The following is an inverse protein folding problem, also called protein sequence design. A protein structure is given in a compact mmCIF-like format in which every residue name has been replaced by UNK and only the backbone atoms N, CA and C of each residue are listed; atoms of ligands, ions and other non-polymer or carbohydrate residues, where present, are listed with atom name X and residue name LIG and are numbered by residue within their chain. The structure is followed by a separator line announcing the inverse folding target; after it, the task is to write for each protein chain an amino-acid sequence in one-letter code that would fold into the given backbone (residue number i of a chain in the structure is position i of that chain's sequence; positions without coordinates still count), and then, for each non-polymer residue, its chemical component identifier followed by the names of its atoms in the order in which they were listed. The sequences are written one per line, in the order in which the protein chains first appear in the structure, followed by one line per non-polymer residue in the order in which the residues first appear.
data_IF_192001348266
#
_entry.id   IF_192001348266
#
_cell.length_a   1.000
_cell.length_b   1.000
_cell.length_c   1.000
_cell.angle_alpha   90.00
_cell.angle_beta   90.00
_cell.angle_gamma   90.00
#
_symmetry.space_group_name_H-M   'P 1'
#
loop_
_entity.id
_entity.type
_entity.pdbx_description
1 polymer ?
#
# COMPACT_ATOMS: atom_id res chain seq x y z
N UNK A 1 3.03 43.51 2.63
CA UNK A 1 2.23 44.06 3.80
C UNK A 1 2.82 43.41 4.78
N UNK A 2 3.06 44.58 6.06
CA UNK A 2 3.81 43.98 7.38
C UNK A 2 3.23 43.35 8.45
N UNK A 3 4.71 42.72 9.18
CA UNK A 3 4.86 42.39 10.21
C UNK A 3 4.14 42.69 11.47
N UNK A 4 3.97 41.63 12.30
CA UNK A 4 3.60 42.05 14.14
C UNK A 4 3.88 40.72 14.83
N UNK A 5 5.27 41.01 15.18
CA UNK A 5 5.70 40.17 16.39
C UNK A 5 5.36 40.70 17.78
N UNK A 6 4.75 40.08 18.71
CA UNK A 6 4.64 40.39 20.06
C UNK A 6 5.88 40.85 20.66
N UNK A 7 6.53 41.79 21.57
CA UNK A 7 7.96 41.72 22.09
C UNK A 7 8.25 41.22 23.77
N UNK A 8 9.44 40.69 23.22
CA UNK A 8 9.89 40.28 24.42
C UNK A 8 9.86 41.41 25.41
N UNK A 9 9.61 41.05 26.73
CA UNK A 9 10.05 42.25 27.86
C UNK A 9 10.34 41.53 28.32
N UNK A 10 11.95 41.32 28.76
CA UNK A 10 13.32 41.07 29.67
C UNK A 10 12.56 41.97 30.59
N UNK A 11 11.95 41.77 32.30
CA UNK A 11 11.68 42.22 33.34
C UNK A 11 13.41 41.47 33.71
N UNK A 12 14.54 41.69 34.53
CA UNK A 12 15.25 41.87 35.69
C UNK A 12 14.78 42.33 36.53
N UNK A 13 13.82 41.16 37.38
CA UNK A 13 14.10 40.94 38.76
C UNK A 13 15.11 40.55 39.72
N UNK A 14 16.00 41.19 39.44
CA UNK A 14 16.75 41.49 40.72
C UNK A 14 15.87 42.28 41.87
N UNK A 15 15.32 41.14 43.12
CA UNK A 15 15.07 41.66 44.37
C UNK A 15 15.75 41.17 45.29
N UNK A 16 16.23 41.70 46.25
CA UNK A 16 17.30 41.59 47.15
C UNK A 16 16.60 40.77 48.21
N UNK A 17 17.62 39.77 48.37
CA UNK A 17 17.42 39.04 49.92
C UNK A 17 18.46 39.90 50.71
N UNK A 18 16.93 40.42 51.41
CA UNK A 18 16.64 41.09 52.89
C UNK A 18 17.06 39.96 53.92
N UNK A 19 18.51 39.64 53.61
CA UNK A 19 18.65 39.05 55.01
C UNK A 19 18.50 39.88 56.46
N UNK A 20 17.51 39.64 56.54
CA UNK A 20 17.18 40.06 58.74
C UNK A 20 18.38 38.97 59.14
N UNK A 21 19.36 39.72 59.47
CA UNK A 21 20.16 39.46 60.45
C UNK A 21 19.25 39.16 61.67
N UNK A 22 18.50 37.77 62.05
CA UNK A 22 18.30 37.81 63.27
C UNK A 22 19.55 37.33 64.58
N UNK A 23 20.10 39.16 65.22
CA UNK A 23 21.29 39.25 66.12
C UNK A 23 20.41 38.27 67.73
N UNK A 24 21.01 37.16 67.74
CA UNK A 24 20.79 36.64 68.73
C UNK A 24 21.58 37.56 70.09
N UNK A 25 20.77 38.37 70.40
CA UNK A 25 21.45 39.47 71.24
C UNK A 25 21.09 38.63 72.86
N UNK A 26 21.76 37.84 73.13
CA UNK A 26 21.64 37.29 74.76
C UNK A 26 22.19 38.65 75.57
N UNK A 27 21.08 39.43 75.88
CA UNK A 27 21.01 40.15 77.00
C UNK A 27 20.55 40.15 78.31
N UNK A 28 21.87 39.51 79.30
CA UNK A 28 21.59 39.49 80.39
C UNK A 28 21.31 40.77 81.05
N UNK A 29 20.17 40.39 81.83
CA UNK A 29 19.54 41.28 82.58
C UNK A 29 20.36 42.12 83.36
N UNK A 30 21.33 43.03 83.83
CA UNK A 30 22.08 43.25 85.06
C UNK A 30 21.18 44.85 85.74
N UNK A 31 20.98 44.22 87.32
CA UNK A 31 20.77 45.29 87.99
C UNK A 31 19.11 46.19 87.70
N UNK A 32 18.41 46.24 89.14
CA UNK A 32 18.63 46.73 90.20
C UNK A 32 17.72 46.24 91.52
N UNK A 33 17.81 45.97 92.34
CA UNK A 33 17.38 45.64 93.84
C UNK A 33 16.87 46.77 94.19
N UNK A 34 15.61 47.33 93.65
CA UNK A 34 15.28 48.09 95.05
C UNK A 34 14.65 47.74 96.22
N UNK A 35 15.17 47.98 96.92
CA UNK A 35 14.57 47.46 98.50
C UNK A 35 13.31 48.92 99.25
N UNK A 36 12.16 48.47 99.20
CA UNK A 36 11.48 49.26 100.04
C UNK A 36 10.49 48.25 100.78
N UNK A 37 9.85 48.05 101.89
CA UNK A 37 9.03 47.64 102.76
C UNK A 37 7.72 48.03 102.27
N UNK A 38 6.62 47.28 101.89
CA UNK A 38 5.27 47.37 102.28
C UNK A 38 4.19 45.81 101.73
N UNK A 39 3.92 45.20 102.85
CA UNK A 39 3.68 44.31 103.36
C UNK A 39 2.64 43.24 102.46
N UNK A 40 1.75 43.79 102.34
CA UNK A 40 0.26 43.63 101.89
C UNK A 40 -0.50 43.47 100.30
N UNK A 41 0.43 44.12 99.45
CA UNK A 41 0.61 44.29 98.04
C UNK A 41 1.46 43.72 96.93
N UNK A 42 2.79 43.28 97.92
CA UNK A 42 4.24 42.43 97.01
C UNK A 42 3.60 40.95 96.66
N UNK A 43 3.06 40.22 97.61
CA UNK A 43 2.31 38.97 97.15
C UNK A 43 1.10 38.65 95.56
N UNK A 44 0.72 39.95 95.37
CA UNK A 44 -0.20 40.03 94.19
C UNK A 44 0.71 40.63 92.82
N UNK A 45 1.96 41.58 93.67
CA UNK A 45 2.50 41.89 92.31
C UNK A 45 3.32 40.98 91.86
N UNK A 46 4.48 40.01 92.79
CA UNK A 46 4.88 38.80 92.40
C UNK A 46 4.39 37.61 91.81
N UNK A 47 3.09 37.47 92.04
CA UNK A 47 1.80 36.39 91.19
C UNK A 47 1.86 37.03 89.79
N UNK A 48 1.44 38.65 89.24
CA UNK A 48 1.44 38.88 88.31
C UNK A 48 2.43 38.97 87.65
N UNK A 49 3.36 39.40 87.88
CA UNK A 49 4.79 39.07 87.22
C UNK A 49 5.48 38.08 87.09
N UNK A 50 4.64 36.61 87.74
CA UNK A 50 5.47 35.40 87.45
C UNK A 50 4.40 35.34 86.27
N UNK A 51 3.18 35.47 86.36
CA UNK A 51 1.64 35.41 85.30
C UNK A 51 2.76 36.16 83.93
N UNK A 52 2.64 37.07 83.73
CA UNK A 52 3.36 38.07 82.79
C UNK A 52 4.82 37.16 82.34
N UNK A 53 5.52 37.03 82.97
CA UNK A 53 6.41 36.11 82.49
C UNK A 53 6.10 34.99 81.87
N UNK A 54 5.27 34.43 82.53
CA UNK A 54 4.87 32.47 81.96
C UNK A 54 4.15 33.09 80.24
N UNK A 55 2.95 34.00 80.67
CA UNK A 55 2.90 34.59 79.16
C UNK A 55 3.75 34.37 78.20
N UNK A 56 4.73 35.60 78.87
CA UNK A 56 5.94 36.25 77.80
C UNK A 56 6.43 34.93 76.85
N UNK A 57 6.73 33.93 77.62
CA UNK A 57 7.61 32.55 77.57
C UNK A 57 6.69 31.51 76.63
N UNK A 58 5.41 31.72 76.46
CA UNK A 58 4.28 31.05 76.01
C UNK A 58 3.62 31.67 74.04
N UNK A 59 4.17 32.81 74.49
CA UNK A 59 4.52 33.59 73.18
C UNK A 59 5.61 33.71 72.83
N UNK A 60 6.93 33.44 73.28
CA UNK A 60 7.58 33.15 72.41
C UNK A 60 8.15 31.45 72.23
N UNK A 61 6.97 30.45 72.64
CA UNK A 61 7.21 29.37 72.11
C UNK A 61 6.24 29.41 70.90
N UNK A 62 5.11 30.24 70.58
CA UNK A 62 4.33 30.57 69.35
C UNK A 62 4.87 31.00 68.45
N UNK A 63 5.34 31.78 68.47
CA UNK A 63 6.78 32.41 67.58
C UNK A 63 7.75 31.12 67.02
N UNK A 64 7.81 30.68 67.93
CA UNK A 64 9.33 29.22 67.39
C UNK A 64 8.36 28.61 66.25
N UNK A 65 7.42 27.88 66.59
CA UNK A 65 6.08 27.26 66.24
C UNK A 65 5.70 27.97 64.96
N UNK A 66 5.47 28.70 65.15
CA UNK A 66 5.07 29.91 63.45
C UNK A 66 5.90 30.24 62.79
N UNK A 67 7.09 29.81 63.13
CA UNK A 67 8.21 30.04 62.05
C UNK A 67 8.84 28.81 61.82
N UNK A 68 8.86 27.98 62.50
CA UNK A 68 8.91 26.38 61.91
C UNK A 68 8.06 26.60 61.32
N UNK A 69 6.90 26.22 61.10
CA UNK A 69 5.52 25.77 60.11
C UNK A 69 5.20 26.64 58.85
N UNK A 70 6.34 27.95 58.93
CA UNK A 70 6.33 29.15 58.03
C UNK A 70 7.48 28.55 56.94
N UNK A 71 8.55 28.03 57.73
CA UNK A 71 9.45 27.26 56.93
C UNK A 71 9.37 26.36 56.48
N UNK A 72 8.48 25.04 56.49
CA UNK A 72 7.72 23.98 56.46
C UNK A 72 7.06 24.28 55.10
N UNK A 73 6.02 25.23 55.27
CA UNK A 73 5.42 25.63 54.52
C UNK A 73 6.09 26.13 52.92
N UNK A 74 7.35 26.62 53.46
CA UNK A 74 7.96 27.04 51.81
C UNK A 74 9.15 26.21 51.46
N UNK A 75 9.57 25.24 52.32
CA UNK A 75 9.99 24.18 51.73
C UNK A 75 8.92 23.26 50.60
N UNK A 76 7.55 22.52 51.53
CA UNK A 76 7.03 22.27 50.33
C UNK A 76 6.30 23.05 49.15
N UNK A 77 6.23 24.56 49.00
CA UNK A 77 6.02 24.93 47.96
C UNK A 77 6.65 24.83 46.99
N UNK A 78 8.18 25.04 47.42
CA UNK A 78 9.29 24.46 46.80
C UNK A 78 9.83 23.45 46.03
N UNK A 79 8.79 22.04 47.02
CA UNK A 79 8.86 20.91 46.17
C UNK A 79 8.12 21.05 45.47
N UNK A 80 7.15 21.35 45.18
CA UNK A 80 5.84 21.26 44.56
C UNK A 80 6.02 22.51 43.02
N UNK A 81 6.84 23.40 43.44
CA UNK A 81 6.88 23.94 41.80
C UNK A 81 7.78 23.37 41.29
N UNK A 82 8.91 23.20 41.62
CA UNK A 82 10.06 22.20 41.55
C UNK A 82 9.45 21.22 40.40
N UNK A 83 8.52 20.04 41.20
CA UNK A 83 7.60 18.99 40.62
C UNK A 83 6.38 19.85 39.61
N UNK A 84 5.93 20.33 39.51
CA UNK A 84 5.06 20.71 38.05
C UNK A 84 6.39 21.22 37.18
N UNK A 85 7.24 22.23 37.31
CA UNK A 85 8.61 22.28 36.53
C UNK A 85 8.66 20.78 35.95
N UNK A 86 9.37 19.89 36.23
CA UNK A 86 9.33 18.57 35.76
C UNK A 86 8.50 18.24 35.10
N UNK A 87 7.00 18.04 35.50
CA UNK A 87 6.07 17.42 35.14
C UNK A 87 5.43 18.10 33.48
N UNK A 88 5.75 19.31 33.27
CA UNK A 88 5.89 20.06 32.54
C UNK A 88 6.85 19.82 31.54
N UNK A 89 8.12 19.86 32.18
CA UNK A 89 9.46 19.11 30.89
C UNK A 89 8.59 17.87 30.33
N UNK A 90 8.56 17.29 31.05
CA UNK A 90 8.16 15.74 30.43
C UNK A 90 7.00 15.99 29.72
N UNK A 91 6.20 16.42 30.21
CA UNK A 91 4.46 16.85 28.67
C UNK A 91 5.18 17.20 27.40
N UNK A 92 6.17 18.50 27.95
CA UNK A 92 6.60 18.97 26.67
C UNK A 92 6.97 18.17 25.70
N UNK A 93 8.24 17.25 26.09
CA UNK A 93 9.32 15.85 25.92
C UNK A 93 7.91 15.17 25.29
N UNK A 94 7.03 14.63 25.85
CA UNK A 94 6.05 13.52 24.69
C UNK A 94 5.68 14.67 23.76
N UNK A 95 4.78 15.84 24.23
CA UNK A 95 4.33 16.52 22.87
C UNK A 95 5.07 16.22 21.75
N UNK A 96 6.61 16.69 21.89
CA UNK A 96 7.75 16.83 20.76
C UNK A 96 7.47 15.01 20.03
N UNK A 97 7.77 14.19 21.12
CA UNK A 97 8.04 12.96 20.44
C UNK A 97 6.44 12.74 19.66
N UNK A 98 5.62 12.81 20.03
CA UNK A 98 4.34 12.55 19.44
C UNK A 98 3.89 13.28 17.74
N UNK A 99 4.70 15.01 17.62
CA UNK A 99 4.66 15.36 16.75
C UNK A 99 5.25 14.55 15.78
N UNK A 100 6.69 14.79 16.43
CA UNK A 100 7.51 13.60 15.62
C UNK A 100 6.78 12.42 14.75
N UNK A 101 6.73 11.35 15.25
CA UNK A 101 6.18 10.12 15.10
C UNK A 101 5.07 10.94 14.68
N UNK A 102 3.62 11.40 14.63
CA UNK A 102 3.01 11.79 13.98
C UNK A 102 3.20 12.66 12.03
N UNK A 103 4.39 13.15 11.99
CA UNK A 103 5.00 13.51 10.72
C UNK A 103 5.48 12.15 10.26
N UNK A 104 6.24 11.71 10.83
CA UNK A 104 6.57 10.31 10.23
C UNK A 104 6.12 9.85 9.47
N UNK A 105 4.92 9.13 10.43
CA UNK A 105 3.64 8.25 9.89
C UNK A 105 2.92 8.91 8.65
N UNK A 106 2.82 10.35 9.10
CA UNK A 106 1.61 11.16 7.76
C UNK A 106 3.00 11.05 6.09
N UNK A 107 3.79 10.98 6.46
CA UNK A 107 4.83 11.26 5.38
C UNK A 107 4.80 9.80 4.95
N UNK A 108 4.96 8.21 5.58
CA UNK A 108 4.98 6.92 5.44
C UNK A 108 3.99 6.97 4.59
N UNK A 109 2.94 7.28 4.89
CA UNK A 109 1.88 6.99 4.44
C UNK A 109 1.35 7.31 3.15
N UNK A 110 1.87 8.89 2.90
CA UNK A 110 1.71 9.58 1.38
C UNK A 110 2.40 8.95 0.41
N UNK A 111 4.09 8.36 0.94
CA UNK A 111 4.48 7.54 0.23
C UNK A 111 3.99 6.23 -0.12
N UNK A 112 3.19 5.46 0.50
CA UNK A 112 3.03 4.60 0.53
C UNK A 112 1.30 5.01 -0.65
N UNK A 113 0.87 5.60 -0.23
CA UNK A 113 -0.45 5.91 -1.11
C UNK A 113 0.20 6.19 -2.89
N UNK A 114 1.13 7.20 -3.18
CA UNK A 114 1.76 7.40 -4.14
C UNK A 114 2.40 6.29 -5.20
N UNK A 115 3.51 5.49 -4.25
CA UNK A 115 3.82 3.95 -4.56
C UNK A 115 2.85 2.86 -5.10
N UNK A 116 1.74 3.04 -4.16
CA UNK A 116 0.53 1.96 -4.55
C UNK A 116 -0.39 2.71 -6.24
N UNK A 117 -0.16 3.92 -5.58
CA UNK A 117 -0.94 4.51 -7.49
C UNK A 117 -0.40 3.89 -8.71
N UNK A 118 1.31 4.84 -8.19
CA UNK A 118 2.26 4.26 -9.46
C UNK A 118 1.75 2.76 -9.89
N UNK A 119 1.99 1.84 -8.96
CA UNK A 119 2.08 0.24 -9.24
C UNK A 119 0.69 -0.23 -9.72
N UNK A 120 -0.74 0.20 -9.80
CA UNK A 120 -1.92 0.61 -10.12
C UNK A 120 -1.97 0.68 -11.41
N UNK A 121 -1.90 1.94 -11.57
CA UNK A 121 -1.81 2.62 -13.05
C UNK A 121 -0.54 1.65 -13.81
N UNK A 122 0.35 1.61 -13.65
CA UNK A 122 1.33 0.73 -14.46
C UNK A 122 0.90 -0.91 -15.07
N UNK A 123 0.52 -1.61 -13.34
CA UNK A 123 -0.38 -2.91 -13.57
C UNK A 123 -2.05 -2.44 -15.13
N UNK A 124 -2.51 -1.57 -14.71
CA UNK A 124 -3.71 -1.42 -15.39
C UNK A 124 -3.07 -0.86 -17.34
N UNK A 125 -1.56 -0.17 -17.29
CA UNK A 125 -1.35 -0.70 -18.58
C UNK A 125 -1.21 -1.25 -19.19
N UNK A 126 -0.16 -2.09 -18.43
CA UNK A 126 0.32 -3.98 -18.89
C UNK A 126 -0.95 -4.83 -19.44
N UNK A 127 -1.78 -4.61 -18.19
CA UNK A 127 -3.07 -5.31 -18.57
C UNK A 127 -3.84 -4.81 -20.12
N UNK A 128 -3.73 -3.48 -20.09
CA UNK A 128 -4.97 -2.86 -21.23
C UNK A 128 -4.00 -3.39 -22.49
N UNK A 129 -2.70 -3.46 -22.65
CA UNK A 129 -1.91 -3.75 -23.51
C UNK A 129 -1.93 -5.42 -23.77
N UNK A 130 -2.18 -5.86 -22.64
CA UNK A 130 -2.17 -7.44 -23.33
C UNK A 130 -3.45 -7.53 -23.67
N UNK A 131 -4.40 -7.06 -23.67
CA UNK A 131 -6.23 -7.29 -23.80
C UNK A 131 -5.92 -6.91 -25.15
N UNK A 132 -5.27 -5.53 -25.46
CA UNK A 132 -5.41 -5.24 -26.77
C UNK A 132 -4.77 -6.24 -27.64
N UNK A 133 -3.18 -6.69 -27.27
CA UNK A 133 -2.94 -7.99 -28.13
C UNK A 133 -3.33 -9.12 -28.24
N UNK A 134 -4.46 -9.58 -27.51
CA UNK A 134 -5.52 -11.01 -26.79
C UNK A 134 -6.76 -10.89 -27.96
N UNK A 135 -7.28 -9.78 -28.47
CA UNK A 135 -7.81 -8.89 -29.13
C UNK A 135 -7.33 -9.12 -30.48
N UNK A 136 -6.72 -8.67 -30.68
CA UNK A 136 -5.75 -9.11 -32.15
C UNK A 136 -5.41 -10.45 -32.66
N UNK A 137 -5.19 -10.93 -31.56
CA UNK A 137 -4.95 -12.32 -31.64
C UNK A 137 -5.93 -12.81 -32.10
N UNK A 138 -7.00 -13.54 -31.11
CA UNK A 138 -8.11 -13.72 -31.88
C UNK A 138 -9.15 -13.52 -32.61
N UNK A 139 -8.98 -12.39 -33.19
CA UNK A 139 -8.98 -11.99 -34.54
C UNK A 139 -8.40 -12.51 -35.72
N UNK A 140 -7.44 -12.17 -35.60
CA UNK A 140 -6.36 -12.64 -36.26
C UNK A 140 -6.43 -14.88 -36.48
N UNK A 141 -6.82 -15.19 -35.69
CA UNK A 141 -6.83 -16.42 -35.75
C UNK A 141 -8.29 -16.78 -36.36
N UNK A 142 -9.55 -15.98 -35.92
CA UNK A 142 -11.18 -16.23 -36.37
C UNK A 142 -10.95 -15.97 -38.08
N UNK A 143 -10.05 -14.96 -38.47
CA UNK A 143 -9.74 -14.75 -39.97
C UNK A 143 -9.20 -16.47 -40.46
N UNK A 144 -7.93 -16.67 -39.68
CA UNK A 144 -7.59 -18.30 -40.37
C UNK A 144 -8.15 -19.50 -40.41
N UNK A 145 -9.06 -19.51 -39.69
CA UNK A 145 -9.61 -20.45 -39.69
C UNK A 145 -11.08 -20.27 -40.42
N UNK A 146 -11.57 -19.19 -40.63
CA UNK A 146 -12.65 -18.37 -41.95
C UNK A 146 -11.82 -19.16 -42.91
N UNK A 147 -10.89 -18.70 -43.50
CA UNK A 147 -9.68 -18.61 -44.56
C UNK A 147 -9.52 -20.30 -44.79
N UNK A 148 -8.85 -21.36 -43.74
CA UNK A 148 -9.01 -22.66 -43.61
C UNK A 148 -10.23 -23.57 -44.00
N UNK A 149 -11.42 -22.68 -43.33
CA UNK A 149 -12.78 -23.11 -43.87
C UNK A 149 -13.16 -23.40 -45.40
N UNK A 150 -12.50 -21.66 -46.34
CA UNK A 150 -12.68 -21.40 -47.58
C UNK A 150 -11.59 -22.29 -48.37
N UNK A 151 -10.80 -22.37 -48.26
CA UNK A 151 -9.72 -23.28 -48.43
C UNK A 151 -10.60 -24.79 -48.84
N UNK A 152 -10.70 -25.30 -47.93
CA UNK A 152 -11.28 -26.74 -47.72
C UNK A 152 -12.33 -27.27 -48.71
N UNK A 153 -13.34 -25.88 -48.57
CA UNK A 153 -14.54 -25.78 -49.42
C UNK A 153 -14.11 -25.40 -50.77
N UNK A 154 -13.33 -24.82 -51.37
CA UNK A 154 -12.64 -24.86 -52.93
C UNK A 154 -11.67 -25.63 -53.02
N UNK A 155 -11.22 -27.00 -52.14
CA UNK A 155 -10.64 -28.29 -52.80
C UNK A 155 -11.49 -29.51 -52.57
N UNK A 156 -13.05 -29.09 -53.24
CA UNK A 156 -14.18 -30.14 -53.33
C UNK A 156 -14.29 -30.27 -54.86
N UNK A 157 -13.96 -29.65 -55.29
CA UNK A 157 -14.35 -29.76 -56.82
C UNK A 157 -12.83 -29.51 -57.78
N UNK A 158 -11.94 -30.33 -57.74
CA UNK A 158 -10.74 -30.32 -58.32
C UNK A 158 -10.88 -30.37 -59.78
N UNK A 159 -11.79 -31.16 -60.43
CA UNK A 159 -12.21 -31.77 -62.00
C UNK A 159 -11.97 -30.46 -63.01
N UNK A 160 -10.58 -30.75 -63.36
CA UNK A 160 -9.83 -29.97 -64.63
C UNK A 160 -10.06 -30.51 -66.23
N UNK A 161 -10.50 -29.93 -66.83
CA UNK A 161 -10.09 -30.44 -68.03
C UNK A 161 -8.97 -30.37 -69.03
N UNK A 162 -8.59 -31.11 -69.78
CA UNK A 162 -7.16 -31.10 -70.27
C UNK A 162 -6.70 -29.88 -70.94
N UNK A 163 -7.74 -29.34 -71.63
CA UNK A 163 -7.10 -27.79 -71.87
C UNK A 163 -6.37 -26.90 -70.91
N UNK A 164 -7.50 -26.77 -69.77
CA UNK A 164 -6.98 -25.91 -68.67
C UNK A 164 -5.75 -26.99 -68.01
N UNK A 165 -5.47 -27.40 -67.89
CA UNK A 165 -4.46 -28.45 -67.44
C UNK A 165 -3.44 -27.92 -68.48
N UNK A 166 -2.99 -28.27 -69.24
CA UNK A 166 -2.08 -27.62 -70.13
C UNK A 166 -1.82 -25.90 -70.22
N UNK A 167 -2.60 -25.18 -70.00
CA UNK A 167 -2.50 -23.98 -69.46
C UNK A 167 -1.95 -23.62 -68.31
N UNK A 168 -2.53 -24.53 -67.16
CA UNK A 168 -1.82 -23.93 -65.80
C UNK A 168 -0.63 -24.40 -65.70
N UNK A 169 -0.14 -26.11 -66.15
CA UNK A 169 0.99 -26.75 -66.09
C UNK A 169 2.51 -25.92 -66.93
N UNK A 170 2.05 -24.96 -67.40
CA UNK A 170 3.15 -23.88 -68.05
C UNK A 170 3.42 -23.05 -67.15
N UNK A 171 2.44 -22.32 -66.23
CA UNK A 171 2.70 -21.42 -65.16
C UNK A 171 3.60 -21.83 -64.03
N UNK A 172 4.40 -21.17 -63.57
CA UNK A 172 5.18 -21.18 -62.48
C UNK A 172 4.45 -21.44 -60.88
N UNK A 173 5.09 -22.29 -60.18
CA UNK A 173 4.26 -22.82 -58.98
C UNK A 173 3.85 -21.56 -57.84
N UNK A 174 4.64 -20.29 -58.26
CA UNK A 174 4.63 -19.38 -57.28
C UNK A 174 3.24 -18.27 -57.86
N UNK A 175 2.74 -18.39 -58.75
CA UNK A 175 1.61 -17.66 -59.47
C UNK A 175 0.33 -18.81 -59.79
N UNK A 176 0.83 -20.16 -59.24
CA UNK A 176 -0.24 -20.62 -59.12
C UNK A 176 -1.01 -20.55 -57.86
N UNK A 177 -2.60 -20.44 -57.24
CA UNK A 177 -3.57 -20.48 -56.52
C UNK A 177 -3.01 -22.04 -56.31
N UNK A 178 -3.49 -22.43 -54.59
CA UNK A 178 -3.54 -23.89 -53.92
C UNK A 178 -4.49 -24.25 -54.97
N UNK A 179 -5.56 -24.07 -55.04
CA UNK A 179 -6.77 -24.81 -55.92
C UNK A 179 -6.05 -25.15 -56.66
N UNK A 180 -5.82 -24.31 -57.44
CA UNK A 180 -5.42 -24.33 -59.48
C UNK A 180 -4.13 -25.61 -59.08
N UNK A 181 -2.77 -25.24 -58.19
CA UNK A 181 -1.85 -26.49 -58.00
C UNK A 181 -1.99 -27.78 -57.02
N UNK A 182 -3.06 -27.52 -56.57
CA UNK A 182 -4.13 -29.23 -56.47
C UNK A 182 -5.06 -29.61 -56.72
N UNK A 183 -5.42 -29.13 -57.96
CA UNK A 183 -6.29 -29.55 -59.01
C UNK A 183 -5.41 -30.19 -60.56
N UNK A 184 -4.01 -29.53 -60.67
CA UNK A 184 -3.18 -30.02 -61.57
C UNK A 184 -2.72 -31.14 -61.22
N UNK A 185 -1.80 -31.59 -59.69
CA UNK A 185 -1.44 -33.00 -59.05
C UNK A 185 -2.79 -33.96 -59.21
N UNK A 186 -3.93 -33.16 -58.52
CA UNK A 186 -5.18 -34.39 -58.83
C UNK A 186 -5.53 -34.91 -60.45
N UNK A 187 -5.10 -34.20 -61.39
CA UNK A 187 -5.92 -34.07 -62.54
C UNK A 187 -4.57 -35.32 -63.24
N UNK A 188 -3.05 -35.05 -62.83
CA UNK A 188 -2.33 -35.83 -63.21
C UNK A 188 -1.87 -37.36 -62.41
N UNK A 189 -2.81 -37.68 -61.03
CA UNK A 189 -2.73 -38.95 -60.83
C UNK A 189 -4.22 -39.39 -61.01
N UNK A 190 -5.13 -38.66 -61.15
CA UNK A 190 -6.03 -39.22 -61.32
C UNK A 190 -6.48 -39.61 -62.91
N UNK A 191 -6.22 -39.18 -64.23
CA UNK A 191 -6.69 -39.10 -65.42
C UNK A 191 -6.21 -40.40 -65.75
N UNK A 192 -5.00 -40.99 -65.52
CA UNK A 192 -4.12 -42.15 -65.90
C UNK A 192 -5.40 -43.60 -65.60
N UNK A 193 -5.28 -43.24 -64.35
CA UNK A 193 -6.29 -44.25 -63.87
C UNK A 193 -7.36 -44.17 -64.41
N UNK A 194 -8.30 -43.04 -64.56
CA UNK A 194 -9.57 -42.89 -65.58
C UNK A 194 -9.15 -43.93 -66.83
N UNK A 195 -8.40 -43.40 -67.56
CA UNK A 195 -7.88 -44.03 -68.70
C UNK A 195 -8.03 -45.76 -68.57
N UNK A 196 -7.28 -45.85 -67.67
CA UNK A 196 -7.17 -47.29 -67.35
C UNK A 196 -8.18 -48.08 -66.80
N UNK A 197 -9.11 -47.72 -66.01
CA UNK A 197 -10.51 -48.07 -66.09
C UNK A 197 -11.71 -47.78 -66.85
N UNK A 198 -11.55 -47.08 -68.21
CA UNK A 198 -11.69 -47.20 -69.14
C UNK A 198 -11.63 -48.07 -70.58
N UNK A 199 -10.52 -48.34 -70.19
CA UNK A 199 -9.75 -49.31 -71.42
C UNK A 199 -10.04 -50.67 -70.58
N UNK A 200 -10.17 -51.02 -69.18
CA UNK A 200 -10.43 -52.34 -69.00
C UNK A 200 -12.11 -52.54 -68.98
N UNK A 201 -12.74 -51.61 -68.71
CA UNK A 201 -14.39 -51.74 -69.35
C UNK A 201 -14.22 -51.89 -70.34
N UNK A 202 -13.78 -51.76 -71.42
CA UNK A 202 -14.18 -52.17 -72.82
C UNK A 202 -13.50 -54.26 -73.27
N UNK A 203 -12.74 -53.90 -72.61
CA UNK A 203 -11.58 -55.23 -72.51
C UNK A 203 -12.71 -56.37 -72.03
N UNK A 204 -13.82 -55.66 -71.15
CA UNK A 204 -14.57 -56.38 -69.82
C UNK A 204 -15.61 -56.53 -71.23
N UNK A 205 -16.40 -55.69 -71.50
CA UNK A 205 -17.86 -55.84 -72.88
C UNK A 205 -17.07 -56.60 -73.82
N UNK A 206 -15.98 -56.44 -74.30
CA UNK A 206 -15.80 -57.07 -75.35
C UNK A 206 -15.68 -58.84 -75.55
N UNK A 207 -15.05 -59.03 -74.14
CA UNK A 207 -15.12 -60.40 -73.31
C UNK A 207 -16.17 -61.08 -73.07
N UNK A 208 -17.24 -60.33 -72.76
CA UNK A 208 -18.75 -60.80 -72.78
C UNK A 208 -19.81 -60.79 -73.60
N UNK A 209 -19.01 -60.04 -74.80
CA UNK A 209 -19.47 -60.28 -75.80
C UNK A 209 -19.49 -61.75 -76.91
N UNK A 210 -17.96 -61.40 -76.68
CA UNK A 210 -17.33 -63.15 -76.78
C UNK A 210 -17.78 -64.15 -76.12
N UNK A 211 -17.95 -64.07 -74.98
CA UNK A 211 -18.84 -65.06 -74.56
C UNK A 211 -20.30 -65.41 -74.34
N UNK A 212 -20.87 -64.48 -74.79
CA UNK A 212 -22.45 -64.65 -75.41
C UNK A 212 -22.62 -65.50 -76.51
N UNK A 213 -21.57 -64.76 -77.60
CA UNK A 213 -21.25 -65.30 -79.02
C UNK A 213 -21.12 -66.77 -78.94
N UNK A 214 -20.04 -67.50 -78.01
CA UNK A 214 -20.07 -68.57 -77.53
C UNK A 214 -20.38 -69.56 -77.32
N UNK A 215 -21.63 -68.82 -76.02
CA UNK A 215 -22.25 -69.95 -75.79
C UNK A 215 -23.77 -69.54 -76.55
N UNK A 216 -23.89 -68.84 -77.66
CA UNK A 216 -24.89 -68.84 -79.09
C UNK A 216 -24.43 -69.94 -79.67
N UNK A 217 -23.09 -70.00 -80.09
CA UNK A 217 -22.86 -71.11 -80.83
C UNK A 217 -22.91 -72.53 -80.43
N UNK A 218 -22.73 -72.96 -79.00
CA UNK A 218 -22.79 -74.10 -78.12
C UNK A 218 -24.41 -74.43 -78.07
N UNK A 219 -25.43 -73.38 -78.05
CA UNK A 219 -26.64 -73.69 -77.70
C UNK A 219 -27.30 -73.95 -79.20
N UNK A 220 -26.39 -73.82 -80.36
CA UNK A 220 -27.07 -73.92 -81.74
C UNK A 220 -26.58 -75.41 -81.92
N UNK A 221 -25.21 -76.03 -82.04
CA UNK A 221 -25.02 -77.14 -81.70
C UNK A 221 -25.45 -78.29 -81.06
N UNK A 222 -26.31 -77.88 -79.91
CA UNK A 222 -26.71 -79.16 -79.20
C UNK A 222 -28.25 -79.06 -79.24
N UNK A 223 -28.68 -77.91 -80.38
CA UNK A 223 -30.40 -78.57 -81.35
C UNK A 223 -30.47 -79.01 -82.37
N UNK A 224 -29.60 -79.85 -82.27
CA UNK A 224 -30.05 -80.84 -83.97
C UNK A 224 -29.88 -82.12 -82.43
#
# INVERSE_FOLDING_TARGET
MPLKKPKHTTANISSSIESEDISLETTVPTEDISSSDEKDGAGKITKQLLERKELLHNLQKLKIELSQKNLLIDNLKVDHLTKVEELEERLNDALHQKQVLTLRLDSQLKLQQEENGKQQALRKQEMDTIMLRQKQLEETNRQLCDRAGDLRRSLRDLELSEEKYTELKDLSEDKLTIPEFVAIRFYEAVNPLRALATELQMKKSDLTEDLESHRCQIKSLMEV
#
